data_IF_161938924481
#
_entry.id   IF_161938924481
#
_cell.length_a   1.000
_cell.length_b   1.000
_cell.length_c   1.000
_cell.angle_alpha   90.00
_cell.angle_beta   90.00
_cell.angle_gamma   90.00
#
_symmetry.space_group_name_H-M   'P 1'
#
loop_
_entity.id
_entity.type
_entity.pdbx_description
1 polymer ?
#
# COMPACT_ATOMS: atom_id res chain seq x y z
N UNK A 1 9.80 -28.57 -5.97
CA UNK A 1 10.16 -27.60 -5.50
C UNK A 1 9.53 -27.91 -4.88
N UNK A 2 10.03 -28.59 -4.09
CA UNK A 2 9.18 -28.09 -2.66
C UNK A 2 8.76 -27.25 -2.67
N UNK A 3 7.97 -27.58 -2.47
CA UNK A 3 7.72 -25.87 -1.66
C UNK A 3 8.04 -25.78 -0.61
N UNK A 4 8.43 -24.40 -0.38
CA UNK A 4 8.59 -23.99 0.87
C UNK A 4 7.13 -23.35 1.94
N UNK A 5 8.05 -23.66 3.23
CA UNK A 5 6.42 -23.79 3.97
C UNK A 5 5.83 -22.87 4.02
N UNK A 6 6.62 -21.69 3.56
CA UNK A 6 5.66 -20.09 3.73
C UNK A 6 4.59 -20.32 2.80
N UNK A 7 5.13 -21.16 1.39
CA UNK A 7 4.27 -20.97 0.46
C UNK A 7 3.09 -21.38 0.61
N UNK A 8 2.87 -22.20 0.94
CA UNK A 8 2.10 -22.36 1.00
C UNK A 8 1.71 -22.90 0.34
N UNK A 9 1.59 -23.55 0.12
CA UNK A 9 1.27 -23.64 -0.51
C UNK A 9 0.23 -23.47 -0.68
N UNK A 10 -0.24 -23.70 -0.17
CA UNK A 10 -0.97 -23.75 -0.47
C UNK A 10 -1.07 -23.08 -0.17
N UNK A 11 -1.21 -22.23 -0.81
CA UNK A 11 -1.64 -21.70 -0.98
C UNK A 11 -2.00 -21.27 -1.40
N UNK A 12 -2.18 -22.03 -1.86
CA UNK A 12 -2.65 -21.70 -2.86
C UNK A 12 -3.00 -22.51 -2.69
N UNK A 13 -4.05 -22.92 -3.15
CA UNK A 13 -4.38 -22.98 -3.59
C UNK A 13 -5.35 -22.75 -2.62
N UNK A 14 -6.37 -23.09 -2.97
CA UNK A 14 -6.73 -23.84 -2.17
C UNK A 14 -7.74 -22.57 -2.07
N UNK A 15 -8.85 -22.56 -1.98
CA UNK A 15 -9.94 -21.75 -1.52
C UNK A 15 -9.87 -20.98 -2.56
N UNK A 16 -10.67 -20.92 -4.17
CA UNK A 16 -10.28 -20.14 -5.27
C UNK A 16 -11.34 -19.33 -4.89
N UNK A 17 -12.61 -19.14 -4.58
CA UNK A 17 -13.40 -18.22 -4.57
C UNK A 17 -13.15 -16.90 -3.58
N UNK A 18 -12.23 -17.47 -1.95
CA UNK A 18 -11.74 -16.67 -1.34
C UNK A 18 -10.82 -15.85 -2.06
N UNK A 19 -9.81 -16.27 -2.72
CA UNK A 19 -8.94 -15.80 -3.31
C UNK A 19 -9.33 -14.44 -4.17
N UNK A 20 -10.31 -14.81 -5.20
CA UNK A 20 -10.70 -14.30 -6.17
C UNK A 20 -11.30 -12.92 -5.27
N UNK A 21 -12.07 -12.85 -3.91
CA UNK A 21 -12.17 -11.76 -3.67
C UNK A 21 -11.30 -10.75 -3.09
N UNK A 22 -10.28 -11.75 -2.41
CA UNK A 22 -9.15 -10.49 -2.03
C UNK A 22 -8.71 -9.61 -3.21
N UNK A 23 -8.63 -11.04 -4.66
CA UNK A 23 -7.74 -10.04 -6.13
C UNK A 23 -8.43 -9.07 -6.49
N UNK A 24 -9.61 -8.68 -6.01
CA UNK A 24 -10.07 -7.02 -5.89
C UNK A 24 -9.53 -5.64 -5.54
N UNK A 25 -8.94 -6.27 -4.13
CA UNK A 25 -8.32 -5.39 -3.55
C UNK A 25 -6.64 -5.28 -4.31
N UNK A 26 -6.27 -4.05 -5.12
CA UNK A 26 -5.14 -4.17 -5.43
C UNK A 26 -4.10 -3.94 -4.53
N UNK A 27 -4.18 -4.15 -3.14
CA UNK A 27 -2.95 -3.93 -2.11
C UNK A 27 -2.46 -5.89 -2.53
N UNK A 28 -3.34 -6.52 -2.78
CA UNK A 28 -2.98 -7.94 -2.88
C UNK A 28 -2.33 -8.54 -4.26
N UNK A 29 -2.07 -7.68 -4.80
CA UNK A 29 -1.62 -7.93 -6.17
C UNK A 29 0.25 -7.92 -6.61
N UNK A 30 0.14 -9.31 -7.29
CA UNK A 30 1.36 -9.59 -7.74
C UNK A 30 2.24 -8.02 -8.47
N UNK A 31 1.20 -7.23 -9.27
CA UNK A 31 2.05 -5.97 -8.72
C UNK A 31 2.32 -4.91 -7.98
N UNK A 32 1.51 -5.04 -7.04
CA UNK A 32 1.82 -3.57 -6.12
C UNK A 32 2.71 -4.47 -5.29
N UNK A 33 3.22 -5.80 -5.15
CA UNK A 33 3.84 -6.20 -4.34
C UNK A 33 5.41 -5.60 -4.97
N UNK A 34 5.47 -5.78 -6.29
CA UNK A 34 6.97 -5.96 -7.37
C UNK A 34 7.06 -4.20 -7.37
N UNK A 35 6.12 -3.32 -7.25
CA UNK A 35 5.97 -2.04 -7.25
C UNK A 35 6.37 -1.22 -5.87
N UNK A 36 5.73 -1.51 -5.32
CA UNK A 36 6.17 -1.38 -3.60
C UNK A 36 7.74 -1.70 -3.23
N UNK A 37 7.95 -3.21 -3.51
CA UNK A 37 9.37 -3.31 -3.14
C UNK A 37 10.74 -2.44 -3.77
N UNK A 38 10.30 -2.16 -5.60
CA UNK A 38 11.22 -1.26 -5.97
C UNK A 38 11.13 0.13 -5.71
N UNK A 39 9.58 0.18 -5.03
CA UNK A 39 9.88 1.91 -5.06
C UNK A 39 10.72 2.19 -3.38
N UNK A 40 10.56 1.27 -2.58
CA UNK A 40 11.28 0.94 -1.59
C UNK A 40 13.18 1.10 -1.09
N UNK A 41 13.16 0.05 -2.52
CA UNK A 41 14.71 0.31 -2.84
C UNK A 41 15.30 1.55 -3.14
N UNK A 42 14.48 2.24 -4.16
CA UNK A 42 14.54 3.71 -4.54
C UNK A 42 14.62 4.50 -3.70
N UNK A 43 13.74 4.63 -2.62
CA UNK A 43 13.62 5.32 -1.88
C UNK A 43 13.52 4.97 -0.39
N UNK A 44 14.88 4.81 0.30
CA UNK A 44 14.87 3.88 1.73
C UNK A 44 14.51 4.63 2.75
N UNK A 45 14.29 5.83 2.78
CA UNK A 45 14.24 6.89 3.71
C UNK A 45 12.49 7.10 3.80
N UNK A 46 11.89 7.52 4.81
CA UNK A 46 10.57 8.07 5.74
C UNK A 46 10.65 9.05 4.62
N UNK A 47 9.48 9.08 4.01
CA UNK A 47 9.85 10.38 3.45
C UNK A 47 9.05 11.96 4.41
N UNK A 48 8.27 11.15 5.29
CA UNK A 48 7.74 12.34 6.47
C UNK A 48 8.58 12.59 7.46
N UNK A 49 9.79 11.85 7.91
CA UNK A 49 10.66 11.80 9.04
C UNK A 49 11.73 12.88 8.19
N UNK A 50 12.04 12.26 6.94
CA UNK A 50 13.31 13.03 6.17
C UNK A 50 12.46 14.79 6.27
N UNK A 51 11.60 14.99 5.69
CA UNK A 51 10.81 16.58 5.65
C UNK A 51 10.89 17.72 6.86
N UNK A 52 11.03 16.48 7.74
CA UNK A 52 11.62 17.23 9.31
C UNK A 52 12.82 17.35 9.85
N UNK A 53 13.52 16.44 9.38
CA UNK A 53 15.39 16.57 9.30
C UNK A 53 15.66 14.87 9.90
N UNK A 54 14.57 14.17 10.13
CA UNK A 54 15.10 12.59 10.70
C UNK A 54 15.32 11.94 9.83
N UNK A 55 16.20 11.20 9.89
CA UNK A 55 16.90 9.78 9.39
C UNK A 55 16.33 8.44 9.47
N UNK A 56 14.75 8.45 9.10
CA UNK A 56 14.78 6.57 9.62
C UNK A 56 14.39 6.19 8.00
N UNK A 57 14.73 4.49 8.40
CA UNK A 57 13.80 3.81 7.23
C UNK A 57 12.87 3.50 7.07
N UNK A 58 12.33 4.00 5.84
CA UNK A 58 11.08 3.28 5.23
C UNK A 58 10.67 1.90 5.49
N UNK A 59 9.41 1.67 5.43
CA UNK A 59 9.35 0.35 6.18
C UNK A 59 7.88 0.04 5.34
N UNK A 60 7.43 0.74 4.61
CA UNK A 60 6.01 0.22 3.98
C UNK A 60 5.92 1.36 2.93
N UNK A 61 4.80 1.49 1.82
CA UNK A 61 5.17 2.40 0.59
C UNK A 61 3.51 2.83 0.63
N UNK A 62 3.23 3.77 0.79
CA UNK A 62 1.95 4.69 1.29
C UNK A 62 1.43 5.61 -0.47
N UNK A 63 0.16 5.60 -0.27
CA UNK A 63 -0.07 6.74 -1.30
C UNK A 63 -0.71 7.94 -1.16
N UNK A 64 0.09 9.22 -1.60
CA UNK A 64 -0.14 10.17 -0.83
C UNK A 64 -1.69 11.04 -0.82
N UNK A 65 -2.19 10.28 -2.12
CA UNK A 65 -3.53 10.63 -2.15
C UNK A 65 -4.35 9.35 -2.26
N UNK A 66 -5.25 8.71 -0.85
CA UNK A 66 -5.39 7.50 -0.82
C UNK A 66 -6.14 7.01 -2.34
N UNK A 67 -6.22 6.04 -2.51
CA UNK A 67 -6.40 5.29 -3.10
C UNK A 67 -7.83 5.05 -3.74
N UNK A 68 -8.88 4.84 -2.78
CA UNK A 68 -10.59 4.92 -2.71
C UNK A 68 -10.60 6.52 -3.75
N UNK A 69 -9.86 7.96 -3.45
CA UNK A 69 -10.03 8.93 -4.10
C UNK A 69 -9.61 8.57 -5.25
N UNK A 70 -8.75 8.58 -5.61
CA UNK A 70 -8.17 8.70 -6.77
C UNK A 70 -7.02 6.97 -7.66
N UNK A 71 -8.30 6.23 -7.79
CA UNK A 71 -8.09 5.02 -7.91
C UNK A 71 -7.22 4.70 -9.01
N UNK A 72 -7.25 5.83 -10.10
CA UNK A 72 -6.11 5.59 -11.65
C UNK A 72 -4.86 5.56 -11.21
N UNK A 73 -4.84 6.42 -10.18
CA UNK A 73 -3.43 6.78 -9.59
C UNK A 73 -3.08 5.20 -8.69
N UNK A 74 -3.49 4.67 -8.66
CA UNK A 74 -2.90 3.39 -7.24
C UNK A 74 -1.22 2.89 -7.82
N UNK A 75 -0.92 2.56 -9.54
CA UNK A 75 0.21 2.60 -9.42
C UNK A 75 1.11 3.32 -10.16
N UNK A 76 0.71 4.59 -9.79
CA UNK A 76 1.31 6.20 -10.14
C UNK A 76 2.34 6.76 -9.32
N UNK A 77 3.61 6.00 -9.55
CA UNK A 77 4.81 6.32 -8.69
C UNK A 77 4.77 7.62 -8.18
N UNK A 78 4.12 8.47 -8.94
CA UNK A 78 4.21 10.02 -8.52
C UNK A 78 3.65 10.27 -7.61
N UNK A 79 2.48 9.09 -7.11
CA UNK A 79 1.79 8.96 -6.15
C UNK A 79 1.76 8.13 -5.12
N UNK A 80 3.02 8.11 -5.01
CA UNK A 80 3.85 7.11 -3.82
C UNK A 80 4.54 7.70 -2.79
N UNK A 81 4.87 7.06 -1.65
CA UNK A 81 5.78 7.91 -1.15
C UNK A 81 6.46 6.55 -0.02
N UNK A 82 7.73 6.32 0.72
CA UNK A 82 8.15 5.56 1.63
C UNK A 82 8.04 6.10 2.84
N UNK A 83 7.37 5.15 3.64
CA UNK A 83 7.08 5.92 5.02
C UNK A 83 7.35 5.17 6.11
N UNK A 84 7.88 5.01 7.37
CA UNK A 84 8.03 4.47 8.70
C UNK A 84 6.94 3.66 8.81
N UNK A 85 6.82 2.98 9.73
CA UNK A 85 5.53 2.51 10.64
C UNK A 85 4.33 3.39 10.98
N UNK A 86 5.28 4.44 11.46
CA UNK A 86 4.86 5.45 12.81
C UNK A 86 4.00 6.42 11.92
N UNK A 87 4.95 7.08 10.90
CA UNK A 87 4.21 7.45 9.66
C UNK A 87 3.02 7.52 9.43
N UNK A 88 3.42 6.02 8.82
CA UNK A 88 2.48 5.36 7.65
C UNK A 88 1.00 5.53 8.84
N UNK A 89 1.22 4.95 10.37
CA UNK A 89 -0.01 4.81 11.12
C UNK A 89 -0.65 6.41 11.15
N UNK A 90 -0.16 7.05 11.03
CA UNK A 90 -0.86 8.55 11.68
C UNK A 90 -1.38 8.63 10.19
N UNK A 91 -0.40 8.65 8.82
CA UNK A 91 -1.45 9.03 7.36
C UNK A 91 -2.90 8.19 7.25
N UNK A 92 -2.32 7.42 7.47
CA UNK A 92 -3.62 6.32 7.83
C UNK A 92 -4.84 6.72 8.42
N UNK A 93 -4.63 7.20 9.63
CA UNK A 93 -5.98 7.83 10.49
C UNK A 93 -6.37 9.53 9.43
N UNK A 94 -5.31 9.72 9.02
CA UNK A 94 -5.90 11.18 8.34
C UNK A 94 -6.26 10.89 6.80
N UNK A 95 -5.95 9.81 5.99
CA UNK A 95 -6.84 9.28 4.64
C UNK A 95 -8.01 9.17 5.19
N UNK A 96 -8.32 8.53 6.64
CA UNK A 96 -9.52 7.67 6.64
C UNK A 96 -11.10 8.85 6.97
N UNK A 97 -10.41 10.21 7.51
CA UNK A 97 -10.98 11.32 7.23
C UNK A 97 -11.34 11.85 5.99
N UNK A 98 -10.18 11.83 5.13
CA UNK A 98 -10.31 12.44 3.59
C UNK A 98 -11.20 11.81 3.00
N UNK A 99 -11.07 10.02 3.37
CA UNK A 99 -11.96 9.46 2.52
C UNK A 99 -13.72 9.47 2.83
N UNK A 100 -13.32 9.83 4.20
CA UNK A 100 -15.11 9.73 4.62
C UNK A 100 -15.66 11.12 4.26
N UNK A 101 -14.65 12.42 4.20
CA UNK A 101 -15.20 13.75 3.54
C UNK A 101 -15.96 13.53 2.17
N UNK A 102 -14.47 12.97 1.01
CA UNK A 102 -14.56 12.64 -0.27
C UNK A 102 -16.07 11.90 -0.48
N UNK A 103 -16.29 10.99 0.32
CA UNK A 103 -17.21 9.77 0.20
C UNK A 103 -19.24 10.82 0.21
N UNK A 104 -18.77 11.92 1.21
CA UNK A 104 -20.32 12.47 1.57
C UNK A 104 -20.31 13.22 0.43
N UNK A 105 -19.46 14.11 0.04
CA UNK A 105 -19.31 15.29 -1.73
C UNK A 105 -19.50 14.52 -2.73
N UNK A 106 -19.11 13.18 -3.19
CA UNK A 106 -19.30 12.35 -4.20
C UNK A 106 -20.62 11.15 -3.95
N UNK A 107 -21.37 10.83 -2.95
CA UNK A 107 -22.24 10.04 -2.78
C UNK A 107 -23.35 10.43 -3.68
N UNK A 108 -24.01 9.60 -4.14
CA UNK A 108 -25.00 9.52 -5.32
C UNK A 108 -26.35 9.02 -4.67
#
# INVERSE_FOLDING_TARGET
MARLPWDHPARTEKTDGYVRERSADPYHTARWTRLSRAFRAEHPLCAECNRKGIIRPATCVDHIVPWPICADSFYDRTNLQALCDECNHLKGQQDKKRIQEWKKTHQQ
#
